data_IF_019797128103
#
_entry.id   IF_019797128103
#
_cell.length_a   1.000
_cell.length_b   1.000
_cell.length_c   1.000
_cell.angle_alpha   90.00
_cell.angle_beta   90.00
_cell.angle_gamma   90.00
#
_symmetry.space_group_name_H-M   'P 1'
#
loop_
_entity.id
_entity.type
_entity.pdbx_description
1 polymer ?
#
# COMPACT_ATOMS: atom_id res chain seq x y z
N UNK A 1 -23.71 -32.25 -12.90
CA UNK A 1 -22.77 -31.11 -12.82
C UNK A 1 -21.79 -31.39 -13.14
N UNK A 2 -20.63 -31.56 -12.84
CA UNK A 2 -19.13 -31.84 -13.37
C UNK A 2 -18.85 -32.35 -14.58
N UNK A 3 -19.77 -33.56 -15.26
CA UNK A 3 -19.01 -33.98 -16.87
C UNK A 3 -20.13 -32.71 -17.76
N UNK A 4 -21.07 -31.88 -17.33
CA UNK A 4 -21.38 -31.03 -18.31
C UNK A 4 -20.46 -29.66 -18.18
N UNK A 5 -20.18 -29.31 -16.90
CA UNK A 5 -18.95 -28.35 -16.70
C UNK A 5 -17.70 -28.27 -17.65
N UNK A 6 -17.33 -29.56 -18.02
CA UNK A 6 -16.06 -30.32 -18.32
C UNK A 6 -16.30 -29.80 -19.91
N UNK A 7 -17.46 -30.37 -20.76
CA UNK A 7 -17.12 -29.82 -22.06
C UNK A 7 -18.05 -28.70 -22.52
N UNK A 8 -18.43 -27.98 -21.33
CA UNK A 8 -19.51 -26.56 -21.76
C UNK A 8 -18.64 -25.85 -21.46
N UNK A 9 -18.82 -25.36 -19.86
CA UNK A 9 -17.87 -24.45 -19.35
C UNK A 9 -16.74 -24.02 -19.41
N UNK A 10 -16.03 -25.14 -19.17
CA UNK A 10 -13.95 -25.73 -19.68
C UNK A 10 -14.06 -25.79 -20.78
N UNK A 11 -15.09 -25.76 -21.81
CA UNK A 11 -14.71 -26.21 -23.19
C UNK A 11 -13.74 -26.73 -23.70
N UNK A 12 -13.67 -27.87 -22.78
CA UNK A 12 -12.62 -29.38 -23.15
C UNK A 12 -13.09 -30.22 -24.38
N UNK A 13 -12.65 -30.11 -25.22
CA UNK A 13 -12.98 -30.95 -26.65
C UNK A 13 -11.76 -31.93 -27.14
N UNK A 14 -12.29 -32.78 -28.20
CA UNK A 14 -11.47 -33.99 -28.42
C UNK A 14 -10.66 -34.56 -27.47
N UNK A 15 -10.95 -35.29 -26.68
CA UNK A 15 -10.79 -35.73 -25.29
C UNK A 15 -10.23 -37.35 -26.04
N UNK A 16 -9.15 -38.16 -25.69
CA UNK A 16 -8.30 -39.33 -25.75
C UNK A 16 -8.15 -39.40 -23.74
N UNK A 17 -8.93 -40.57 -23.89
CA UNK A 17 -8.44 -41.20 -22.59
C UNK A 17 -7.62 -42.58 -22.91
N UNK A 18 -6.34 -42.87 -22.15
CA UNK A 18 -5.88 -43.74 -22.70
C UNK A 18 -5.69 -44.68 -21.39
N UNK A 19 -6.23 -45.71 -20.82
CA UNK A 19 -6.11 -46.78 -20.13
C UNK A 19 -4.86 -47.35 -19.49
N UNK A 20 -4.37 -47.02 -18.44
CA UNK A 20 -2.85 -47.60 -17.99
C UNK A 20 -3.38 -48.92 -17.67
N UNK A 21 -2.22 -50.02 -17.05
CA UNK A 21 -2.47 -50.86 -16.22
C UNK A 21 -3.22 -51.33 -14.96
N UNK A 22 -3.89 -51.93 -14.69
CA UNK A 22 -4.81 -51.70 -13.64
C UNK A 22 -3.97 -52.43 -12.41
N UNK A 23 -4.15 -51.89 -10.98
CA UNK A 23 -3.65 -52.46 -9.69
C UNK A 23 -5.09 -52.34 -8.79
N UNK A 24 -5.14 -53.85 -8.10
CA UNK A 24 -6.50 -54.13 -7.36
C UNK A 24 -7.27 -53.74 -8.26
N UNK A 25 -8.38 -52.97 -7.89
CA UNK A 25 -9.50 -52.19 -7.74
C UNK A 25 -9.41 -51.06 -8.99
N UNK A 26 -8.12 -50.44 -8.79
CA UNK A 26 -7.87 -49.10 -9.43
C UNK A 26 -7.06 -49.53 -10.71
N UNK A 27 -7.69 -48.47 -11.54
CA UNK A 27 -7.64 -48.19 -12.97
C UNK A 27 -6.79 -46.78 -13.45
N UNK A 28 -5.58 -46.09 -13.68
CA UNK A 28 -5.13 -45.32 -14.04
C UNK A 28 -5.28 -45.01 -15.26
N UNK A 29 -5.36 -44.01 -15.49
CA UNK A 29 -5.14 -43.77 -17.14
C UNK A 29 -4.87 -42.09 -17.35
N UNK A 30 -4.82 -41.52 -18.23
CA UNK A 30 -4.47 -40.43 -19.08
C UNK A 30 -4.91 -39.86 -19.71
N UNK A 31 -5.52 -38.69 -19.19
CA UNK A 31 -6.12 -37.85 -20.44
C UNK A 31 -5.54 -37.15 -21.74
N UNK A 32 -5.59 -37.07 -22.77
CA UNK A 32 -5.06 -36.03 -23.63
C UNK A 32 -6.48 -35.21 -24.05
N UNK A 33 -6.67 -33.99 -24.09
CA UNK A 33 -7.52 -33.00 -25.03
C UNK A 33 -7.28 -31.87 -25.15
N UNK A 34 -8.11 -30.81 -25.78
CA UNK A 34 -8.48 -29.92 -26.38
C UNK A 34 -8.89 -28.36 -25.57
N UNK A 35 -8.61 -27.56 -25.26
CA UNK A 35 -8.86 -26.64 -24.19
C UNK A 35 -9.21 -25.67 -25.30
N UNK A 36 -10.45 -24.91 -25.92
CA UNK A 36 -10.87 -24.06 -27.06
C UNK A 36 -11.63 -23.14 -26.43
N UNK A 37 -11.34 -21.53 -26.77
CA UNK A 37 -11.80 -20.26 -26.48
C UNK A 37 -11.50 -19.44 -26.98
N UNK A 38 -13.27 -18.49 -27.52
CA UNK A 38 -12.44 -17.36 -28.04
C UNK A 38 -11.40 -17.17 -29.79
N UNK A 39 -11.91 -18.57 -30.12
CA UNK A 39 -10.62 -18.12 -31.91
C UNK A 39 -9.11 -19.85 -30.98
N UNK A 40 -8.85 -19.38 -29.44
CA UNK A 40 -7.50 -19.70 -29.06
C UNK A 40 -7.46 -20.80 -28.57
N UNK A 41 -6.63 -21.82 -28.82
CA UNK A 41 -6.71 -23.15 -28.61
C UNK A 41 -5.12 -23.99 -28.00
N UNK A 42 -5.04 -24.50 -27.19
CA UNK A 42 -4.29 -25.07 -26.26
C UNK A 42 -4.51 -26.75 -25.86
N UNK A 43 -3.33 -27.63 -25.98
CA UNK A 43 -3.23 -28.99 -25.88
C UNK A 43 -3.65 -29.26 -23.83
N UNK A 44 -4.31 -29.82 -23.48
CA UNK A 44 -4.90 -30.10 -22.14
C UNK A 44 -4.46 -31.62 -21.54
N UNK A 45 -2.91 -32.02 -20.89
CA UNK A 45 -2.56 -33.48 -20.67
C UNK A 45 -3.10 -33.58 -19.17
N UNK A 46 -3.46 -34.54 -18.45
CA UNK A 46 -3.28 -35.15 -17.48
C UNK A 46 -3.58 -36.39 -17.07
N UNK A 47 -3.39 -37.03 -15.85
CA UNK A 47 -3.42 -38.05 -15.23
C UNK A 47 -4.38 -38.42 -14.33
N UNK A 48 -4.82 -39.31 -14.44
CA UNK A 48 -6.34 -39.26 -13.32
C UNK A 48 -6.25 -41.03 -13.14
N UNK A 49 -7.03 -41.69 -12.36
CA UNK A 49 -7.77 -43.00 -11.85
C UNK A 49 -9.00 -42.81 -11.46
N UNK A 50 -9.84 -44.59 -11.93
CA UNK A 50 -10.99 -44.85 -11.15
C UNK A 50 -10.81 -45.71 -10.36
N UNK A 51 -11.81 -46.09 -9.53
CA UNK A 51 -11.84 -47.48 -8.85
C UNK A 51 -13.00 -48.03 -9.04
N UNK A 52 -12.74 -49.50 -9.51
CA UNK A 52 -13.95 -50.51 -9.77
C UNK A 52 -14.80 -50.91 -8.73
N UNK A 53 -15.92 -50.68 -8.56
CA UNK A 53 -16.34 -51.42 -7.44
C UNK A 53 -17.60 -52.33 -8.24
N UNK A 54 -18.12 -53.63 -6.89
CA UNK A 54 -19.47 -54.40 -7.96
C UNK A 54 -20.93 -54.00 -7.24
N UNK A 55 -21.45 -53.60 -8.27
CA UNK A 55 -23.00 -53.07 -8.00
C UNK A 55 -23.82 -53.69 -6.85
N UNK A 56 -23.93 -53.50 -5.71
CA UNK A 56 -24.70 -54.58 -4.87
C UNK A 56 -26.04 -55.06 -5.44
N UNK A 57 -26.81 -54.03 -6.17
CA UNK A 57 -27.87 -55.02 -6.89
C UNK A 57 -27.92 -55.24 -7.89
N UNK A 58 -26.73 -54.82 -8.79
CA UNK A 58 -27.03 -55.95 -10.77
C UNK A 58 -25.78 -56.62 -10.63
N UNK A 59 -25.17 -56.44 -9.72
CA UNK A 59 -23.70 -57.23 -9.64
C UNK A 59 -22.46 -57.18 -10.98
N UNK A 60 -23.13 -55.96 -11.37
CA UNK A 60 -21.85 -55.57 -12.58
C UNK A 60 -20.59 -54.51 -12.08
N UNK A 61 -19.89 -54.77 -13.10
CA UNK A 61 -18.42 -53.71 -12.62
C UNK A 61 -18.93 -52.66 -12.74
N UNK A 62 -18.65 -51.39 -11.95
CA UNK A 62 -19.16 -50.00 -11.71
C UNK A 62 -17.82 -48.77 -11.41
N UNK A 63 -17.99 -48.10 -11.92
CA UNK A 63 -16.82 -47.08 -11.49
C UNK A 63 -17.54 -46.54 -10.28
N UNK A 64 -16.59 -46.46 -9.29
CA UNK A 64 -17.18 -45.68 -7.88
C UNK A 64 -16.64 -44.03 -8.04
N UNK A 65 -18.13 -43.40 -8.74
CA UNK A 65 -17.77 -42.00 -9.21
C UNK A 65 -17.54 -41.15 -7.67
N UNK A 66 -16.73 -40.49 -8.30
CA UNK A 66 -15.75 -39.29 -7.71
C UNK A 66 -15.32 -37.99 -8.90
N UNK A 67 -15.69 -37.14 -8.30
CA UNK A 67 -15.05 -35.58 -8.99
C UNK A 67 -13.76 -36.21 -9.68
N UNK A 68 -13.02 -36.80 -9.03
CA UNK A 68 -11.88 -37.09 -9.10
C UNK A 68 -11.11 -37.84 -10.20
N UNK A 69 -12.51 -38.94 -11.27
CA UNK A 69 -12.92 -39.29 -11.72
C UNK A 69 -12.56 -38.61 -13.01
N UNK A 70 -13.21 -37.28 -13.26
CA UNK A 70 -13.08 -36.24 -14.34
C UNK A 70 -11.29 -35.52 -14.09
N UNK A 71 -11.09 -34.66 -12.88
CA UNK A 71 -10.05 -33.99 -12.98
C UNK A 71 -8.96 -34.62 -11.36
N UNK A 72 -7.97 -35.09 -10.99
CA UNK A 72 -7.63 -35.33 -9.87
C UNK A 72 -7.46 -34.70 -8.90
N UNK A 73 -7.68 -33.07 -9.39
CA UNK A 73 -7.88 -32.23 -8.40
C UNK A 73 -9.37 -31.43 -7.72
N UNK A 74 -9.82 -32.47 -8.93
CA UNK A 74 -11.37 -31.82 -8.72
C UNK A 74 -12.04 -32.44 -6.71
N UNK A 75 -12.61 -31.13 -6.26
CA UNK A 75 -13.28 -31.40 -4.64
C UNK A 75 -15.16 -31.66 -5.21
N UNK A 76 -15.67 -31.97 -4.07
CA UNK A 76 -16.99 -31.93 -3.95
C UNK A 76 -17.51 -30.91 -4.42
N UNK A 77 -18.25 -30.41 -5.08
CA UNK A 77 -18.81 -29.17 -5.49
C UNK A 77 -18.35 -28.23 -6.43
N UNK A 78 -16.73 -28.87 -6.64
CA UNK A 78 -16.02 -27.69 -7.88
C UNK A 78 -16.10 -28.13 -9.09
N UNK A 79 -15.85 -27.42 -9.82
CA UNK A 79 -16.30 -27.09 -10.61
C UNK A 79 -15.08 -26.36 -12.33
N UNK A 80 -15.07 -27.02 -13.33
CA UNK A 80 -13.95 -27.01 -13.92
C UNK A 80 -14.28 -25.03 -14.95
N UNK A 81 -13.86 -24.36 -15.97
CA UNK A 81 -14.00 -23.42 -16.09
C UNK A 81 -13.17 -22.74 -17.30
N UNK A 82 -13.47 -22.41 -18.39
CA UNK A 82 -12.51 -21.32 -19.21
C UNK A 82 -13.14 -20.32 -19.42
N UNK A 83 -12.21 -19.21 -19.53
CA UNK A 83 -12.50 -18.01 -19.44
C UNK A 83 -11.55 -16.68 -19.38
N UNK A 84 -11.88 -15.26 -19.47
CA UNK A 84 -11.24 -14.16 -18.92
C UNK A 84 -10.79 -14.57 -17.76
N UNK A 85 -9.59 -14.78 -17.36
CA UNK A 85 -8.78 -14.70 -15.98
C UNK A 85 -9.12 -13.64 -15.22
N UNK A 86 -9.89 -13.85 -14.17
CA UNK A 86 -10.45 -12.66 -12.78
C UNK A 86 -8.97 -11.92 -12.60
N UNK A 87 -7.67 -12.13 -13.11
CA UNK A 87 -6.80 -11.18 -12.08
C UNK A 87 -6.12 -10.30 -13.28
N UNK A 88 -6.31 -8.93 -13.13
CA UNK A 88 -6.21 -8.27 -13.64
C UNK A 88 -4.39 -7.81 -13.18
N UNK A 89 -3.47 -8.02 -14.16
CA UNK A 89 -2.48 -7.60 -14.65
C UNK A 89 -1.96 -6.31 -14.72
N UNK A 90 -1.50 -5.51 -13.67
CA UNK A 90 -0.87 -4.21 -14.06
C UNK A 90 0.64 -4.27 -14.53
N UNK A 91 0.88 -3.30 -15.23
CA UNK A 91 2.57 -2.51 -15.01
C UNK A 91 2.51 -1.05 -14.71
N UNK A 92 2.79 -1.16 -13.34
CA UNK A 92 3.25 0.37 -13.09
C UNK A 92 4.51 0.97 -13.32
N UNK A 93 4.38 2.01 -13.68
CA UNK A 93 5.58 2.96 -14.46
C UNK A 93 5.29 3.91 -14.16
N UNK A 94 7.05 4.73 -13.77
CA UNK A 94 7.42 5.70 -12.95
C UNK A 94 6.88 6.71 -13.94
N UNK A 95 7.36 7.60 -13.84
CA UNK A 95 6.95 9.40 -14.29
C UNK A 95 7.46 9.18 -16.05
N UNK A 96 8.61 8.39 -16.35
CA UNK A 96 9.12 8.13 -17.43
C UNK A 96 8.65 7.27 -18.56
N UNK A 97 7.60 6.33 -17.52
CA UNK A 97 7.39 5.30 -18.09
C UNK A 97 8.16 3.59 -18.15
N UNK A 98 9.32 3.90 -17.23
CA UNK A 98 9.95 2.71 -16.78
C UNK A 98 9.36 2.12 -15.69
N UNK A 99 9.29 1.22 -16.01
CA UNK A 99 8.36 -0.32 -15.28
C UNK A 99 9.04 -0.20 -13.64
N UNK A 100 8.11 -0.32 -13.06
CA UNK A 100 8.31 -0.36 -11.52
C UNK A 100 8.01 -1.59 -11.11
N UNK A 101 8.97 -2.81 -10.12
CA UNK A 101 8.76 -4.03 -9.78
C UNK A 101 9.40 -3.95 -8.50
N UNK A 102 8.99 -4.99 -7.87
CA UNK A 102 9.17 -5.22 -6.22
C UNK A 102 10.02 -6.09 -6.20
N UNK A 103 10.76 -6.40 -6.99
CA UNK A 103 12.49 -6.89 -7.07
C UNK A 103 13.02 -5.73 -8.01
N UNK A 104 12.98 -4.89 -8.10
CA UNK A 104 13.87 -3.33 -8.38
C UNK A 104 13.53 -2.82 -7.03
N UNK A 105 12.96 -2.31 -6.80
CA UNK A 105 11.69 -1.34 -5.56
C UNK A 105 10.84 -2.09 -4.33
N UNK A 106 11.79 -2.80 -3.69
CA UNK A 106 10.64 -3.69 -2.74
C UNK A 106 9.98 -3.35 -1.92
N UNK A 107 10.34 -1.69 -2.00
CA UNK A 107 9.87 -1.08 -0.59
C UNK A 107 8.00 -0.63 -0.87
N UNK A 108 8.24 -0.80 -2.65
CA UNK A 108 6.86 -0.31 -3.45
C UNK A 108 5.71 -1.09 -3.42
N UNK A 109 6.36 -2.21 -2.69
CA UNK A 109 5.43 -3.85 -3.10
C UNK A 109 3.92 -3.37 -2.30
N UNK A 110 3.56 -3.04 -1.30
CA UNK A 110 2.41 -2.40 -1.09
C UNK A 110 1.91 -1.59 -1.68
N UNK A 111 2.36 -0.54 -2.46
CA UNK A 111 1.53 0.58 -3.38
C UNK A 111 1.29 0.17 -4.68
N UNK A 112 2.17 -1.32 -5.47
CA UNK A 112 2.06 -1.37 -6.26
C UNK A 112 0.39 -2.51 -6.30
N UNK A 113 0.66 -3.60 -5.15
CA UNK A 113 -0.24 -4.15 -4.83
C UNK A 113 -1.68 -2.92 -4.59
N UNK A 114 -2.01 -2.14 -4.05
CA UNK A 114 -3.14 -1.18 -4.01
C UNK A 114 -3.38 -0.87 -5.42
N UNK A 115 -2.45 -0.87 -5.99
CA UNK A 115 -2.29 -0.29 -7.30
C UNK A 115 -3.13 -0.92 -8.55
N UNK A 116 -2.63 -2.00 -8.49
CA UNK A 116 -3.50 -3.58 -9.09
C UNK A 116 -4.69 -3.90 -8.69
N UNK A 117 -5.00 -3.68 -7.28
CA UNK A 117 -6.03 -4.04 -7.09
C UNK A 117 -7.11 -2.33 -7.07
N UNK A 118 -7.22 -1.33 -7.21
CA UNK A 118 -7.45 -0.13 -7.53
C UNK A 118 -7.94 0.11 -9.08
N UNK A 119 -6.66 0.07 -9.51
CA UNK A 119 -6.86 0.60 -10.73
C UNK A 119 -6.97 -0.69 -11.98
N UNK A 120 -6.22 -1.92 -11.39
CA UNK A 120 -6.54 -3.57 -12.25
C UNK A 120 -7.46 -3.20 -13.66
N UNK A 121 -8.81 -3.16 -13.46
CA UNK A 121 -10.02 -3.57 -14.51
C UNK A 121 -9.90 -1.96 -15.39
N UNK A 122 -9.02 -0.57 -14.92
CA UNK A 122 -9.55 0.37 -15.58
C UNK A 122 -8.03 0.64 -16.41
N UNK A 123 -6.98 -0.14 -16.06
CA UNK A 123 -5.63 0.06 -16.62
C UNK A 123 -5.13 -0.10 -17.91
N UNK A 124 -6.30 -0.64 -18.47
CA UNK A 124 -6.84 -0.81 -20.06
C UNK A 124 -6.13 -2.35 -20.70
N UNK A 125 -5.72 -3.15 -19.56
CA UNK A 125 -5.24 -4.31 -19.84
C UNK A 125 -6.14 -4.96 -21.00
N UNK A 126 -5.69 -5.99 -20.78
CA UNK A 126 -6.64 -7.46 -21.07
C UNK A 126 -6.18 -9.01 -20.50
N UNK A 127 -7.38 -9.15 -19.79
CA UNK A 127 -7.20 -10.56 -19.12
C UNK A 127 -6.70 -11.40 -20.09
N UNK A 128 -5.60 -12.47 -19.26
CA UNK A 128 -5.49 -13.50 -20.32
C UNK A 128 -6.77 -14.56 -20.21
N UNK A 129 -6.71 -15.81 -20.93
CA UNK A 129 -7.58 -16.62 -20.90
C UNK A 129 -6.95 -18.05 -20.74
N UNK A 130 -7.69 -18.49 -19.71
CA UNK A 130 -7.27 -19.52 -18.47
C UNK A 130 -8.51 -20.84 -18.39
N UNK A 131 -7.73 -21.78 -18.14
CA UNK A 131 -8.51 -23.32 -17.28
C UNK A 131 -8.30 -22.92 -16.21
N UNK A 132 -9.65 -23.32 -15.18
CA UNK A 132 -9.56 -23.49 -14.38
C UNK A 132 -10.22 -24.13 -13.03
N UNK A 133 -9.35 -24.94 -11.71
CA UNK A 133 -11.10 -25.49 -11.17
C UNK A 133 -11.14 -24.15 -10.22
N UNK A 134 -12.42 -24.09 -9.92
CA UNK A 134 -13.34 -23.03 -9.50
C UNK A 134 -13.65 -23.92 -7.95
N UNK A 135 -12.95 -23.46 -6.77
CA UNK A 135 -13.67 -24.36 -5.44
C UNK A 135 -14.99 -24.31 -5.00
N UNK A 136 -15.89 -25.11 -4.34
CA UNK A 136 -17.12 -25.04 -3.95
C UNK A 136 -17.35 -23.95 -2.63
N UNK A 137 -16.01 -23.72 -2.42
CA UNK A 137 -15.17 -23.09 -0.99
C UNK A 137 -14.91 -21.40 -1.49
N UNK A 138 -15.50 -20.22 -1.40
CA UNK A 138 -15.08 -18.93 -2.33
C UNK A 138 -13.72 -18.51 -1.25
N UNK A 139 -13.74 -19.11 -0.27
CA UNK A 139 -12.52 -18.83 -0.01
C UNK A 139 -10.89 -19.27 -0.26
N UNK A 140 -11.26 -20.32 -0.83
CA UNK A 140 -9.95 -21.19 -1.35
C UNK A 140 -10.16 -20.64 -2.43
N UNK A 141 -8.79 -20.57 -3.30
CA UNK A 141 -8.41 -19.66 -4.43
C UNK A 141 -8.46 -21.20 -5.86
N UNK A 142 -8.81 -20.07 -7.02
CA UNK A 142 -8.84 -21.17 -7.91
C UNK A 142 -7.67 -21.65 -8.47
N UNK A 143 -7.93 -23.11 -8.84
CA UNK A 143 -6.27 -23.90 -9.29
C UNK A 143 -6.34 -23.62 -11.12
N UNK A 144 -5.35 -22.69 -11.19
CA UNK A 144 -4.91 -22.75 -12.68
C UNK A 144 -4.91 -23.95 -13.46
N UNK A 145 -4.84 -24.44 -14.06
CA UNK A 145 -4.95 -25.72 -14.89
C UNK A 145 -3.97 -25.34 -16.56
N UNK A 146 -4.72 -24.42 -17.08
CA UNK A 146 -3.75 -24.48 -18.26
C UNK A 146 -3.95 -22.61 -18.98
N UNK A 147 -3.36 -21.92 -18.94
CA UNK A 147 -3.28 -20.53 -20.13
C UNK A 147 -3.40 -20.68 -21.68
N UNK A 148 -4.42 -20.48 -22.08
CA UNK A 148 -4.76 -20.91 -23.41
C UNK A 148 -3.78 -19.42 -23.69
N UNK A 149 -4.20 -18.60 -23.66
CA UNK A 149 -3.22 -16.42 -24.17
C UNK A 149 -2.85 -16.10 -22.78
N UNK A 150 -1.60 -15.43 -22.48
CA UNK A 150 -1.38 -14.33 -21.64
C UNK A 150 -2.26 -12.89 -22.01
N UNK A 151 -2.35 -12.62 -21.36
CA UNK A 151 -3.26 -11.31 -20.74
C UNK A 151 -2.42 -10.16 -21.31
N UNK A 152 -2.76 -9.08 -21.52
CA UNK A 152 -1.66 -7.72 -21.77
C UNK A 152 -2.22 -7.05 -20.29
N UNK A 153 -0.85 -6.36 -19.21
CA UNK A 153 -0.95 -6.07 -18.36
C UNK A 153 -1.60 -4.91 -18.67
N UNK A 154 -2.45 -3.80 -17.78
CA UNK A 154 -3.04 -2.68 -17.92
C UNK A 154 -1.88 -1.84 -17.28
N UNK A 155 -1.66 -0.50 -17.97
CA UNK A 155 -0.30 0.34 -17.57
C UNK A 155 -1.17 1.35 -16.68
N UNK A 156 -0.38 1.10 -15.45
CA UNK A 156 -0.75 2.68 -14.29
C UNK A 156 -0.10 3.26 -14.61
N UNK A 157 0.23 4.55 -14.98
CA UNK A 157 0.99 5.87 -14.68
C UNK A 157 1.59 6.23 -13.52
N UNK A 158 2.51 6.29 -13.03
CA UNK A 158 2.53 7.13 -11.32
C UNK A 158 3.49 8.10 -11.24
N UNK A 159 3.41 9.22 -10.74
CA UNK A 159 4.38 10.05 -10.41
C UNK A 159 5.55 9.90 -10.12
N UNK A 160 5.61 8.81 -9.49
CA UNK A 160 7.43 8.01 -9.08
C UNK A 160 8.89 8.32 -9.81
N UNK A 161 9.50 8.31 -9.67
CA UNK A 161 10.61 8.86 -9.93
C UNK A 161 11.78 7.55 -10.29
N UNK A 162 11.87 6.61 -10.45
CA UNK A 162 12.47 5.45 -10.48
C UNK A 162 13.72 5.74 -9.74
N UNK A 163 14.74 6.69 -10.42
CA UNK A 163 16.05 7.57 -9.29
C UNK A 163 15.80 7.64 -8.30
N UNK A 164 14.96 8.75 -8.14
CA UNK A 164 14.33 8.76 -6.52
C UNK A 164 14.41 7.55 -5.57
N UNK A 165 13.59 7.09 -6.09
CA UNK A 165 12.51 5.56 -5.35
C UNK A 165 14.38 4.92 -5.06
N UNK A 166 14.77 4.80 -5.96
CA UNK A 166 15.99 3.99 -5.74
C UNK A 166 17.17 4.21 -4.42
N UNK A 167 17.25 6.15 -4.62
CA UNK A 167 17.90 6.65 -3.33
C UNK A 167 17.13 6.36 -2.28
N UNK A 168 15.90 6.44 -2.14
CA UNK A 168 15.22 6.82 -1.07
C UNK A 168 15.57 5.11 -0.24
N UNK A 169 15.27 3.93 -0.82
CA UNK A 169 15.14 2.25 -0.41
C UNK A 169 16.64 2.57 0.08
N UNK A 170 18.00 3.14 -0.37
CA UNK A 170 19.82 3.30 -0.47
C UNK A 170 19.43 3.99 0.93
N UNK A 171 18.52 5.17 1.36
CA UNK A 171 18.48 5.69 2.61
C UNK A 171 18.06 5.20 3.72
N UNK A 172 17.14 4.44 3.47
CA UNK A 172 16.09 4.10 4.50
C UNK A 172 16.89 2.69 5.01
N UNK A 173 17.62 2.10 4.17
CA UNK A 173 18.53 1.19 4.51
C UNK A 173 19.77 0.86 5.91
N UNK A 174 20.15 2.50 5.86
CA UNK A 174 20.56 2.93 6.71
C UNK A 174 20.78 2.76 8.37
N UNK A 175 18.84 2.67 8.05
CA UNK A 175 18.63 3.02 9.99
C UNK A 175 17.45 2.51 10.12
N UNK A 176 17.27 1.69 11.64
CA UNK A 176 16.57 0.37 11.50
C UNK A 176 14.64 1.35 11.81
N UNK A 177 13.74 0.81 11.14
CA UNK A 177 12.62 1.46 11.41
C UNK A 177 12.55 2.85 10.43
N UNK A 178 13.44 3.16 9.78
CA UNK A 178 13.44 4.54 8.89
C UNK A 178 12.04 4.58 7.80
N UNK A 179 11.90 5.46 7.62
CA UNK A 179 10.90 5.91 6.18
C UNK A 179 11.23 7.18 5.56
N UNK A 180 10.95 7.49 4.00
CA UNK A 180 11.74 8.67 3.27
C UNK A 180 10.08 8.88 2.19
N UNK A 181 9.66 9.91 2.10
CA UNK A 181 9.37 10.54 1.16
C UNK A 181 9.85 11.59 0.20
N UNK A 182 9.64 11.50 -0.74
CA UNK A 182 10.12 13.05 -1.49
C UNK A 182 8.83 13.44 -2.30
N UNK A 183 8.30 14.38 -2.28
CA UNK A 183 7.50 15.04 -3.13
C UNK A 183 7.64 16.58 -3.96
N UNK A 184 7.70 16.64 -5.16
CA UNK A 184 8.01 17.87 -6.02
C UNK A 184 7.14 18.85 -5.44
N UNK A 185 7.63 20.20 -4.73
CA UNK A 185 6.34 21.23 -4.13
C UNK A 185 6.06 21.71 -4.96
N UNK A 186 6.53 22.15 -6.21
CA UNK A 186 4.98 22.58 -7.26
C UNK A 186 3.91 21.92 -7.64
N UNK A 187 3.95 20.83 -7.45
CA UNK A 187 3.22 19.82 -7.88
C UNK A 187 2.18 18.53 -6.64
N UNK A 188 2.52 18.76 -6.19
CA UNK A 188 2.32 17.32 -4.76
C UNK A 188 2.72 16.58 -5.16
N UNK A 189 3.43 15.97 -6.43
CA UNK A 189 3.41 14.98 -7.04
C UNK A 189 4.77 13.86 -6.29
N UNK A 190 4.26 12.69 -5.81
CA UNK A 190 5.27 11.68 -5.05
C UNK A 190 5.87 11.17 -5.77
N UNK A 191 7.46 11.27 -5.44
CA UNK A 191 8.57 11.18 -6.38
C UNK A 191 9.41 9.51 -5.94
N UNK A 192 9.29 9.27 -4.75
CA UNK A 192 9.89 8.04 -3.78
C UNK A 192 8.79 8.47 -2.32
N UNK A 193 8.82 6.74 -2.65
CA UNK A 193 8.07 6.52 -1.06
C UNK A 193 9.28 5.28 -0.63
N UNK A 194 9.80 5.17 0.77
CA UNK A 194 10.53 3.73 1.56
C UNK A 194 10.18 3.37 2.43
N UNK A 195 10.53 2.42 2.86
CA UNK A 195 10.18 2.16 4.24
C UNK A 195 11.49 1.15 4.39
N UNK A 196 12.09 0.80 5.62
CA UNK A 196 12.55 -0.35 5.95
C UNK A 196 12.50 -0.63 7.53
N UNK A 197 11.87 -1.64 7.89
CA UNK A 197 11.89 -2.83 6.20
C UNK A 197 11.45 -2.74 5.42
N UNK A 198 11.42 -3.55 4.13
CA UNK A 198 10.98 -2.71 2.62
C UNK A 198 9.75 -3.68 2.52
N UNK A 199 9.45 -4.89 3.41
CA UNK A 199 8.08 -5.81 2.64
C UNK A 199 7.25 -5.79 4.74
N UNK A 200 7.34 -4.40 4.86
CA UNK A 200 6.78 -4.39 5.93
C UNK A 200 5.36 -3.47 5.88
N UNK A 201 5.22 -2.63 7.26
CA UNK A 201 3.70 -1.85 7.47
C UNK A 201 4.52 -0.23 6.58
N UNK A 202 3.53 0.12 5.64
CA UNK A 202 3.73 1.24 5.12
C UNK A 202 3.92 2.76 6.16
N UNK A 203 5.13 2.97 6.71
CA UNK A 203 4.98 3.58 7.87
C UNK A 203 5.00 5.37 7.43
N UNK A 204 5.76 5.00 6.09
CA UNK A 204 5.98 6.44 5.25
C UNK A 204 4.64 7.11 5.01
N UNK A 205 3.37 6.66 4.76
CA UNK A 205 2.01 7.19 4.56
C UNK A 205 1.05 6.54 5.09
N UNK A 206 1.30 5.77 6.08
CA UNK A 206 0.16 5.25 7.06
C UNK A 206 0.54 5.25 8.32
N UNK A 207 1.65 5.36 8.91
CA UNK A 207 2.51 5.54 10.23
C UNK A 207 1.91 6.42 11.22
N UNK A 208 1.41 6.68 12.30
CA UNK A 208 0.98 7.50 13.17
C UNK A 208 2.07 7.96 14.45
N UNK A 209 2.94 8.99 14.06
CA UNK A 209 4.13 9.16 14.93
C UNK A 209 4.21 10.41 15.57
N UNK A 210 4.65 11.24 16.43
CA UNK A 210 4.74 11.90 16.80
C UNK A 210 5.97 12.68 16.09
N UNK A 211 5.31 14.07 14.83
CA UNK A 211 6.30 14.75 14.16
C UNK A 211 7.93 14.76 14.65
N UNK A 212 7.76 15.52 15.96
CA UNK A 212 8.84 16.42 16.48
C UNK A 212 8.83 17.37 15.84
N UNK A 213 10.54 17.73 16.75
CA UNK A 213 10.65 19.53 16.14
C UNK A 213 10.20 19.71 14.65
N UNK A 214 10.00 18.62 13.76
CA UNK A 214 9.51 19.19 12.28
C UNK A 214 8.17 19.89 12.15
N UNK A 215 7.40 19.73 13.12
CA UNK A 215 6.51 20.41 13.43
C UNK A 215 6.46 22.00 13.79
N UNK A 216 7.54 22.04 14.01
CA UNK A 216 7.97 23.98 14.19
C UNK A 216 7.85 25.02 12.58
N UNK A 217 8.21 23.89 11.70
CA UNK A 217 7.47 24.66 10.73
C UNK A 217 5.93 25.69 10.65
N UNK A 218 4.95 24.32 10.83
CA UNK A 218 3.75 25.04 10.98
C UNK A 218 3.60 25.69 12.35
N UNK A 219 4.06 25.29 13.38
CA UNK A 219 3.80 26.18 14.35
C UNK A 219 4.34 27.80 14.38
N UNK A 220 5.59 28.07 13.72
CA UNK A 220 6.29 28.69 13.06
C UNK A 220 4.95 29.95 12.10
N UNK A 221 4.92 29.23 11.14
CA UNK A 221 3.71 29.53 10.55
C UNK A 221 2.59 30.63 10.87
N UNK A 222 1.82 29.73 11.89
CA UNK A 222 1.04 30.06 12.47
C UNK A 222 1.77 31.32 13.92
N UNK A 223 2.78 31.43 13.81
CA UNK A 223 3.09 32.33 15.26
C UNK A 223 3.20 33.74 13.88
N UNK A 224 3.75 33.24 12.77
CA UNK A 224 4.30 34.86 12.24
C UNK A 224 2.59 35.22 11.16
N UNK A 225 2.05 34.18 11.28
CA UNK A 225 0.79 34.72 10.42
C UNK A 225 -0.53 35.95 11.42
N UNK A 226 -0.31 34.97 13.27
CA UNK A 226 -0.90 35.81 14.08
C UNK A 226 0.32 37.58 14.32
N UNK A 227 1.30 37.75 13.91
CA UNK A 227 2.22 38.88 14.38
C UNK A 227 2.92 38.69 15.61
N UNK A 228 2.99 37.33 16.25
CA UNK A 228 3.79 37.29 17.29
C UNK A 228 5.03 37.56 17.50
N UNK A 229 5.67 36.73 15.94
CA UNK A 229 6.95 36.77 15.75
C UNK A 229 7.23 37.65 14.36
N UNK A 230 8.19 37.82 14.49
CA UNK A 230 9.09 38.35 12.75
C UNK A 230 10.09 37.61 12.81
N UNK A 231 10.57 37.55 11.57
CA UNK A 231 12.06 36.43 10.80
C UNK A 231 12.85 37.07 11.79
N UNK A 232 13.07 38.17 11.50
CA UNK A 232 14.34 39.02 12.33
C UNK A 232 14.12 39.64 13.46
N UNK A 233 13.01 39.34 14.55
CA UNK A 233 12.71 39.80 15.60
C UNK A 233 13.14 39.21 16.77
N UNK A 234 13.51 39.84 17.94
CA UNK A 234 13.92 38.89 19.08
C UNK A 234 12.91 37.53 19.52
N UNK A 235 14.01 37.02 20.05
CA UNK A 235 13.05 35.38 20.25
C UNK A 235 13.93 34.86 21.37
N UNK A 236 13.43 34.99 22.76
CA UNK A 236 13.99 34.23 23.55
C UNK A 236 14.00 32.71 23.66
N UNK A 237 15.24 32.27 23.60
CA UNK A 237 15.36 30.81 24.04
C UNK A 237 16.26 30.50 24.87
N UNK A 238 15.50 30.36 26.13
CA UNK A 238 16.10 29.67 27.31
C UNK A 238 16.24 28.45 27.39
N UNK A 239 17.36 28.26 28.46
CA UNK A 239 17.07 26.55 28.33
C UNK A 239 16.40 25.50 28.86
N UNK A 240 14.91 26.51 29.49
CA UNK A 240 13.97 26.14 29.58
C UNK A 240 12.73 27.27 29.73
N UNK A 241 11.68 26.64 29.54
CA UNK A 241 10.14 27.12 29.50
C UNK A 241 9.38 26.27 29.84
N UNK A 242 8.31 27.03 31.24
CA UNK A 242 7.61 26.40 32.18
C UNK A 242 6.26 27.08 31.25
N UNK A 243 5.29 26.15 31.03
CA UNK A 243 3.70 26.34 30.74
C UNK A 243 2.61 25.34 31.54
N UNK A 244 2.02 26.29 32.25
CA UNK A 244 1.38 25.40 33.10
C UNK A 244 1.80 25.03 34.07
N UNK A 245 1.47 23.30 34.10
CA UNK A 245 2.40 21.85 35.19
C UNK A 245 3.57 21.58 34.20
N UNK A 246 3.83 22.14 33.10
CA UNK A 246 5.29 21.01 32.13
C UNK A 246 6.03 21.94 32.07
N UNK A 247 6.97 21.36 32.32
CA UNK A 247 8.57 22.17 32.03
C UNK A 247 9.15 21.30 30.85
N UNK A 248 9.13 22.52 29.61
CA UNK A 248 10.15 21.82 28.30
C UNK A 248 11.68 22.66 28.48
N UNK A 249 12.61 21.44 27.98
CA UNK A 249 13.90 22.12 28.23
C UNK A 249 14.20 21.87 26.39
N UNK A 250 15.07 22.41 26.15
CA UNK A 250 15.75 22.28 24.60
C UNK A 250 16.86 21.08 25.15
N UNK A 251 16.98 20.66 23.71
CA UNK A 251 18.06 19.55 23.83
C UNK A 251 19.25 19.94 24.46
N UNK A 252 19.71 19.26 25.09
CA UNK A 252 20.98 19.37 25.77
C UNK A 252 20.71 20.40 26.65
N UNK A 253 19.60 20.88 27.28
CA UNK A 253 19.70 22.31 28.07
C UNK A 253 20.65 23.59 27.21
N UNK A 254 20.43 23.76 25.69
CA UNK A 254 20.93 24.53 25.47
C UNK A 254 19.96 26.04 25.23
N UNK A 255 20.93 27.36 25.52
CA UNK A 255 20.24 27.98 25.27
C UNK A 255 20.48 29.17 23.98
N UNK A 256 20.03 30.56 23.69
CA UNK A 256 20.92 31.16 22.71
C UNK A 256 21.17 32.83 23.80
N UNK A 257 21.95 33.26 23.51
CA UNK A 257 22.25 34.91 23.91
C UNK A 257 21.11 35.67 23.56
N UNK A 258 20.88 36.51 24.54
CA UNK A 258 19.62 37.73 24.17
C UNK A 258 19.96 38.05 23.32
N UNK A 259 18.82 38.75 22.79
CA UNK A 259 19.05 39.52 21.24
C UNK A 259 18.67 38.31 20.17
N UNK A 260 18.86 36.86 20.59
CA UNK A 260 18.93 36.05 19.13
C UNK A 260 17.64 36.42 18.58
N UNK A 261 17.58 35.96 16.98
CA UNK A 261 16.31 36.22 16.22
C UNK A 261 15.81 35.26 15.99
N UNK A 262 14.00 35.27 15.76
CA UNK A 262 13.14 33.85 15.58
C UNK A 262 14.14 33.15 14.33
N UNK A 263 14.53 33.41 13.53
CA UNK A 263 15.14 32.77 12.47
C UNK A 263 16.35 31.79 13.35
N UNK A 264 17.00 32.67 14.11
CA UNK A 264 18.17 31.94 15.05
C UNK A 264 17.67 31.05 16.01
N UNK A 265 16.58 31.01 16.69
CA UNK A 265 15.90 30.04 17.47
C UNK A 265 15.34 28.75 16.25
N UNK A 266 14.41 29.15 15.30
CA UNK A 266 14.24 27.96 14.52
C UNK A 266 15.22 27.36 13.98
N UNK A 267 16.28 27.80 14.03
CA UNK A 267 17.17 27.01 13.02
C UNK A 267 18.70 26.14 13.92
N UNK A 268 18.19 26.37 15.24
CA UNK A 268 18.34 25.53 16.43
C UNK A 268 17.48 25.03 17.11
N UNK A 269 16.70 24.76 16.12
CA UNK A 269 15.03 23.87 16.87
C UNK A 269 14.97 24.32 18.41
N UNK A 270 15.14 25.65 18.76
CA UNK A 270 14.79 26.00 20.34
C UNK A 270 13.19 25.37 20.56
N UNK A 271 13.25 24.71 21.47
CA UNK A 271 11.96 24.49 21.90
C UNK A 271 11.33 25.60 22.97
N UNK A 272 11.89 26.09 23.87
CA UNK A 272 11.68 27.27 24.35
C UNK A 272 11.03 28.32 23.90
N UNK A 273 11.45 28.79 22.48
CA UNK A 273 10.77 30.30 21.84
C UNK A 273 10.04 29.56 21.33
N UNK A 274 9.06 28.65 21.04
CA UNK A 274 8.04 28.30 20.39
C UNK A 274 6.44 28.05 22.25
N UNK A 275 7.36 27.61 22.95
CA UNK A 275 6.07 27.28 24.15
C UNK A 275 6.13 28.66 25.19
N UNK A 276 7.23 29.52 24.88
CA UNK A 276 6.96 30.56 25.23
C UNK A 276 5.84 31.39 25.06
N UNK A 277 5.57 31.02 23.81
CA UNK A 277 4.60 32.00 23.05
C UNK A 277 3.36 31.74 23.12
N UNK A 278 2.94 30.57 23.84
CA UNK A 278 1.27 29.94 24.09
C UNK A 278 0.24 30.72 24.34
N UNK A 279 0.68 31.54 25.58
CA UNK A 279 0.17 32.14 26.40
C UNK A 279 -0.39 33.58 25.25
N UNK A 280 0.28 34.30 24.56
CA UNK A 280 -0.10 35.35 23.60
C UNK A 280 -0.68 34.76 22.24
N UNK A 281 -0.73 33.56 21.95
CA UNK A 281 -1.67 33.08 20.87
C UNK A 281 -3.29 32.97 21.41
N UNK A 282 -3.08 32.71 22.76
CA UNK A 282 -4.48 32.98 23.29
C UNK A 282 -5.99 32.22 21.97
N UNK A 283 -5.51 31.06 22.07
CA UNK A 283 -6.62 30.20 21.21
C UNK A 283 -5.71 28.80 21.51
N UNK A 284 -6.46 27.79 22.02
CA UNK A 284 -6.04 26.45 21.89
C UNK A 284 -6.01 25.90 20.67
N UNK A 285 -7.09 25.87 19.73
CA UNK A 285 -7.22 25.54 18.36
C UNK A 285 -6.48 26.13 17.01
N UNK A 286 -5.78 27.62 17.43
CA UNK A 286 -5.35 28.08 16.25
C UNK A 286 -4.02 27.04 15.84
N UNK A 287 -3.23 26.27 16.25
CA UNK A 287 -2.55 25.28 15.91
C UNK A 287 -3.40 23.88 14.97
N UNK A 288 -4.40 23.66 15.39
CA UNK A 288 -4.70 22.55 14.59
C UNK A 288 -5.79 23.73 13.42
N UNK A 289 -6.29 24.67 13.65
CA UNK A 289 -6.63 25.55 12.54
C UNK A 289 -5.64 25.70 11.84
N UNK A 290 -4.75 25.85 11.78
CA UNK A 290 -2.87 26.37 11.04
C UNK A 290 -3.02 25.38 10.21
N UNK A 291 -2.67 23.80 10.83
CA UNK A 291 -2.90 22.62 9.97
C UNK A 291 -3.78 21.98 8.86
N UNK A 292 -5.53 22.41 9.57
CA UNK A 292 -6.45 22.29 8.70
C UNK A 292 -6.45 23.35 7.55
N UNK A 293 -6.28 24.34 7.79
CA UNK A 293 -6.37 25.37 7.10
C UNK A 293 -5.50 26.08 5.99
N UNK A 294 -4.07 25.94 6.44
CA UNK A 294 -3.21 26.49 5.98
C UNK A 294 -2.14 24.99 5.36
N UNK A 295 -2.64 24.44 5.73
CA UNK A 295 -1.53 22.91 5.69
C UNK A 295 -1.90 21.60 5.04
N UNK A 296 -3.63 21.56 5.25
CA UNK A 296 -4.20 20.57 4.51
C UNK A 296 -4.33 19.70 5.48
N UNK A 297 -3.72 19.37 6.96
CA UNK A 297 -4.02 18.80 7.42
C UNK A 297 -5.20 18.20 7.98
N UNK A 298 -5.78 16.86 8.26
CA UNK A 298 -7.14 16.66 8.68
C UNK A 298 -8.05 16.60 7.27
N UNK A 299 -8.03 16.35 6.46
CA UNK A 299 -8.73 16.86 5.17
C UNK A 299 -8.36 15.15 4.76
N UNK A 300 -9.36 14.94 3.76
CA UNK A 300 -9.46 13.89 2.75
C UNK A 300 -8.61 14.05 1.68
N UNK A 301 -7.04 13.46 1.63
CA UNK A 301 -6.47 13.50 0.23
C UNK A 301 -6.52 12.04 -0.03
N UNK A 302 -6.18 12.92 -1.41
CA UNK A 302 -6.77 11.88 -2.50
C UNK A 302 -5.25 11.42 -3.19
N UNK A 303 -4.37 10.38 -2.93
CA UNK A 303 -3.07 10.54 -3.59
C UNK A 303 -3.53 9.51 -4.05
N UNK A 304 -4.38 8.30 -4.77
CA UNK A 304 -4.37 7.26 -5.37
C UNK A 304 -3.98 6.23 -4.94
N UNK A 305 -3.46 5.90 -3.64
CA UNK A 305 -3.80 4.78 -2.81
C UNK A 305 -4.00 5.24 -1.58
N UNK A 306 -3.70 3.85 -0.65
CA UNK A 306 -3.95 4.23 0.73
C UNK A 306 -2.78 4.80 1.36
N UNK A 307 -3.37 6.05 2.02
CA UNK A 307 -2.64 6.64 2.91
C UNK A 307 -4.00 6.97 4.34
N UNK A 308 -2.75 7.31 4.98
CA UNK A 308 -3.69 8.02 7.10
C UNK A 308 -3.23 9.57 6.58
N UNK A 309 -4.52 10.30 6.77
CA UNK A 309 -3.97 11.68 6.99
C UNK A 309 -3.52 12.07 8.35
N UNK A 310 -2.84 13.28 8.13
CA UNK A 310 -2.27 13.35 9.94
C UNK A 310 -3.36 14.40 10.86
N UNK A 311 -3.12 14.18 12.22
CA UNK A 311 -3.97 14.51 13.15
C UNK A 311 -3.26 16.03 13.94
N UNK A 312 -3.93 16.93 13.79
CA UNK A 312 -3.48 18.07 14.85
C UNK A 312 -4.73 17.98 15.78
N UNK A 313 -4.85 17.35 16.88
CA UNK A 313 -6.35 17.65 18.04
C UNK A 313 -5.70 19.00 18.84
N UNK A 314 -6.77 19.84 18.96
CA UNK A 314 -6.62 21.15 20.20
C UNK A 314 -6.40 20.19 21.09
N UNK A 315 -5.63 21.38 21.79
CA UNK A 315 -4.99 20.44 23.36
C UNK A 315 -4.90 21.85 24.08
N UNK A 316 -4.87 21.48 25.68
CA UNK A 316 -5.11 23.13 26.45
C UNK A 316 -4.17 22.52 27.38
N UNK A 317 -3.85 23.48 27.93
CA UNK A 317 -2.72 23.31 29.74
C UNK A 317 -1.72 22.83 29.34
N UNK A 318 -0.91 21.91 30.08
CA UNK A 318 0.44 21.53 29.48
C UNK A 318 0.57 20.90 28.47
N UNK A 319 -0.38 19.84 27.87
CA UNK A 319 -0.75 19.26 26.47
C UNK A 319 -0.01 20.20 25.83
N UNK A 320 -1.13 21.11 25.35
CA UNK A 320 -0.70 22.48 24.47
C UNK A 320 1.11 22.72 24.33
N UNK A 321 1.39 22.96 25.67
CA UNK A 321 3.30 23.16 25.14
C UNK A 321 3.85 21.88 24.80
N UNK A 322 3.32 20.47 24.92
CA UNK A 322 4.07 19.56 24.18
C UNK A 322 3.63 19.54 22.49
N UNK A 323 2.16 20.11 22.39
CA UNK A 323 1.92 20.12 20.77
C UNK A 323 2.45 20.57 20.05
N UNK A 324 2.40 22.23 20.84
CA UNK A 324 3.32 23.35 20.03
C UNK A 324 5.14 22.49 19.42
N UNK A 325 5.38 22.03 19.72
CA UNK A 325 6.58 21.34 19.29
C UNK A 325 7.18 19.70 18.80
N UNK A 326 5.73 19.27 18.47
CA UNK A 326 4.63 17.92 18.02
C UNK A 326 5.53 16.81 18.92
N UNK A 327 5.29 17.00 20.08
CA UNK A 327 5.60 16.25 21.04
C UNK A 327 4.49 15.67 21.85
N UNK A 328 3.15 16.31 21.19
CA UNK A 328 1.59 15.75 22.22
C UNK A 328 1.66 14.93 21.37
N UNK A 329 -0.22 15.48 21.05
CA UNK A 329 -0.93 13.92 20.77
C UNK A 329 -1.20 13.96 19.05
N UNK A 330 -0.30 15.06 18.61
CA UNK A 330 -0.21 15.12 16.88
C UNK A 330 0.23 14.05 16.46
N UNK A 331 -0.36 13.29 15.53
CA UNK A 331 0.62 12.16 14.59
C UNK A 331 0.53 12.54 13.45
N UNK A 332 1.62 12.34 12.74
CA UNK A 332 1.88 12.33 11.30
C UNK A 332 2.72 10.93 10.93
N UNK A 333 2.80 10.79 9.40
CA UNK A 333 3.58 10.69 8.82
C UNK A 333 4.21 11.43 7.71
N UNK A 334 5.88 10.38 7.50
CA UNK A 334 6.96 10.75 6.26
C UNK A 334 6.03 11.78 5.26
N UNK A 335 5.16 11.47 4.75
CA UNK A 335 3.95 12.21 3.42
C UNK A 335 3.67 12.99 4.21
N UNK A 336 3.34 13.59 5.39
CA UNK A 336 2.44 14.57 6.18
C UNK A 336 3.86 15.24 5.73
N UNK A 337 4.98 15.29 6.60
CA UNK A 337 5.88 15.91 6.76
C UNK A 337 6.60 16.46 5.29
N UNK A 338 6.70 15.91 4.19
CA UNK A 338 6.88 16.21 3.11
C UNK A 338 6.12 17.28 2.48
N UNK A 339 4.56 17.10 2.66
CA UNK A 339 3.29 18.32 2.35
C UNK A 339 3.90 19.37 2.97
N UNK A 340 3.94 19.20 4.76
CA UNK A 340 3.73 20.24 5.77
C UNK A 340 5.44 21.35 4.58
N UNK A 341 6.53 20.63 4.11
CA UNK A 341 7.99 20.94 3.88
C UNK A 341 7.18 21.91 2.16
N UNK A 342 6.71 21.29 1.75
CA UNK A 342 6.04 21.68 0.06
C UNK A 342 5.25 22.93 0.56
N UNK A 343 4.04 23.05 1.37
CA UNK A 343 3.60 24.14 1.26
C UNK A 343 4.34 25.31 1.92
N UNK A 344 5.31 24.97 2.91
CA UNK A 344 6.47 26.11 3.52
C UNK A 344 6.99 27.02 2.31
N UNK A 345 7.36 26.12 1.64
CA UNK A 345 8.39 26.60 0.25
C UNK A 345 7.50 26.77 -1.01
N UNK A 346 6.37 27.01 -1.02
CA UNK A 346 5.37 27.09 -2.65
C UNK A 346 4.40 28.45 -1.42
N UNK A 347 4.00 28.47 -0.54
CA UNK A 347 3.12 29.05 -0.11
C UNK A 347 1.56 28.46 -0.73
N UNK A 348 1.14 27.20 -0.98
CA UNK A 348 0.04 27.06 -1.56
C UNK A 348 0.22 25.17 -1.16
N UNK A 349 -1.14 25.01 -0.76
CA UNK A 349 -1.46 23.22 -0.32
C UNK A 349 -2.40 22.74 -1.49
#
# INVERSE_FOLDING_TARGET
>A
PVLASYGEDARIGKVKITPGPPVGTKVPYTVKATVSYDGKSKPLSYASELTVVRGLTTGKALVDWAPTVVHPQLTEGATLRTGESSTPTIEAVDRNGKVLTKEEYPSLGPILDTLREKYGESAGGSPGVETWIEPADETQPDINLLTLAKGKPGRVQTTIDAGAQAAAERAVKKYAEASVVAVKPSTGAIRAVANNPATGFNAAMQGKQAPGSTLKIMTAAMLLEKGLVTANGAAECPKEARYYTRTIHNLDHFSLPDGSTFTQSFARSCNTAFVKLIDDVDDDSALAKEAREVFGIGLDWKTGVVTTDGSVPEEVQGEAAAQYIGQGTVQMNALNMASITATARTGTF
#
